data_IF_169891709277
#
_entry.id   IF_169891709277
#
_cell.length_a   1.000
_cell.length_b   1.000
_cell.length_c   1.000
_cell.angle_alpha   90.00
_cell.angle_beta   90.00
_cell.angle_gamma   90.00
#
_symmetry.space_group_name_H-M   'P 1'
#
loop_
_entity.id
_entity.type
_entity.pdbx_description
1 polymer ?
#
# COMPACT_ATOMS: atom_id res chain seq x y z
N UNK A 1 -4.50 -14.26 -24.95
CA UNK A 1 -4.70 -13.27 -24.71
C UNK A 1 -5.40 -12.40 -25.92
N UNK A 2 -6.06 -11.84 -25.69
CA UNK A 2 -7.13 -10.67 -26.15
C UNK A 2 -5.85 -9.58 -25.72
N UNK A 3 -5.56 -8.62 -27.65
CA UNK A 3 -4.68 -7.57 -27.31
C UNK A 3 -5.60 -6.43 -26.62
N UNK A 4 -5.29 -6.18 -25.40
CA UNK A 4 -5.99 -5.18 -24.72
C UNK A 4 -5.83 -3.39 -25.12
N UNK A 5 -6.53 -3.44 -26.04
CA UNK A 5 -6.74 -2.06 -27.06
C UNK A 5 -6.86 -0.87 -25.88
N UNK A 6 -5.48 -0.16 -26.10
CA UNK A 6 -5.31 1.01 -25.46
C UNK A 6 -6.20 2.70 -25.78
N UNK A 7 -7.43 2.36 -25.20
CA UNK A 7 -8.16 4.32 -25.27
C UNK A 7 -7.47 4.90 -26.03
N UNK A 8 -8.27 5.01 -26.84
CA UNK A 8 -8.01 6.84 -27.87
C UNK A 8 -6.92 7.78 -27.86
N UNK A 9 -7.45 8.19 -26.28
CA UNK A 9 -6.80 9.24 -25.33
C UNK A 9 -5.86 9.18 -24.62
N UNK A 10 -5.55 7.83 -24.42
CA UNK A 10 -4.06 7.61 -23.91
C UNK A 10 -3.44 7.17 -24.68
N UNK A 11 -3.94 6.33 -26.02
CA UNK A 11 -2.76 6.44 -26.99
C UNK A 11 -2.21 7.26 -27.63
N UNK A 12 -3.06 8.63 -27.80
CA UNK A 12 -2.54 9.58 -28.24
C UNK A 12 -1.98 10.62 -27.69
N UNK A 13 -1.53 10.10 -26.42
CA UNK A 13 -0.33 10.99 -25.44
C UNK A 13 0.66 9.81 -25.59
N UNK A 14 0.85 8.53 -25.25
CA UNK A 14 1.68 7.59 -24.92
C UNK A 14 2.16 7.46 -26.61
N UNK A 15 1.86 7.25 -27.55
CA UNK A 15 2.28 7.54 -28.69
C UNK A 15 2.84 5.90 -29.25
N UNK A 16 4.17 5.86 -29.92
CA UNK A 16 4.56 4.94 -30.39
C UNK A 16 5.98 4.87 -29.32
N UNK A 17 5.93 5.42 -27.76
CA UNK A 17 6.94 5.64 -27.07
C UNK A 17 7.45 4.06 -26.77
N UNK A 18 8.57 3.83 -26.84
CA UNK A 18 8.79 2.38 -25.74
C UNK A 18 8.75 2.68 -24.60
N UNK A 19 7.89 0.92 -24.11
CA UNK A 19 7.96 1.10 -22.20
C UNK A 19 8.66 -0.29 -21.72
N UNK A 20 8.86 -0.48 -20.81
CA UNK A 20 9.08 -1.96 -19.99
C UNK A 20 7.85 -1.88 -19.37
N UNK A 21 7.68 -3.68 -18.71
CA UNK A 21 6.70 -3.85 -18.33
C UNK A 21 6.97 -3.93 -16.67
N UNK A 22 6.46 -3.72 -15.76
CA UNK A 22 6.98 -3.63 -14.20
C UNK A 22 6.44 -5.26 -13.94
N UNK A 23 7.21 -5.99 -13.47
CA UNK A 23 7.56 -7.44 -12.96
C UNK A 23 7.80 -7.73 -11.45
N UNK A 24 7.54 -6.54 -10.78
CA UNK A 24 7.99 -6.35 -9.17
C UNK A 24 6.69 -6.39 -8.21
N UNK A 25 5.42 -5.66 -9.18
CA UNK A 25 4.09 -5.89 -8.48
C UNK A 25 3.93 -7.02 -8.46
N UNK A 26 2.58 -7.20 -7.11
CA UNK A 26 2.81 -8.92 -6.47
C UNK A 26 0.86 -9.12 -7.05
N UNK A 27 0.27 -7.55 -7.88
CA UNK A 27 -1.18 -7.32 -7.89
C UNK A 27 -1.02 -8.16 -9.61
N UNK A 28 -2.72 -8.29 -10.26
CA UNK A 28 -2.90 -8.85 -11.40
C UNK A 28 -2.78 -7.87 -12.64
N UNK A 29 -2.54 -6.43 -11.69
CA UNK A 29 -2.37 -5.57 -13.01
C UNK A 29 -1.04 -5.48 -14.22
N UNK A 30 -1.47 -5.01 -15.44
CA UNK A 30 -0.62 -4.71 -16.08
C UNK A 30 0.14 -3.53 -15.79
N UNK A 31 1.60 -3.37 -15.82
CA UNK A 31 1.89 -1.67 -15.32
C UNK A 31 3.51 -1.76 -16.51
N UNK A 32 2.95 -0.74 -17.58
CA UNK A 32 4.22 -0.27 -18.80
C UNK A 32 4.48 1.18 -18.02
N UNK A 33 5.53 1.13 -18.17
CA UNK A 33 6.81 2.19 -17.50
C UNK A 33 7.33 2.42 -18.68
N UNK A 34 6.67 3.70 -19.00
CA UNK A 34 7.74 4.85 -20.42
C UNK A 34 8.37 5.92 -19.64
N UNK A 35 9.44 6.84 -20.16
CA UNK A 35 10.11 7.29 -19.43
C UNK A 35 9.84 8.55 -18.79
N UNK A 36 8.32 9.04 -19.07
CA UNK A 36 7.82 9.78 -18.47
C UNK A 36 6.42 9.66 -17.79
N UNK A 37 6.15 8.58 -18.13
CA UNK A 37 4.40 7.87 -17.33
C UNK A 37 4.46 6.70 -17.16
N UNK A 38 3.35 6.24 -16.29
CA UNK A 38 3.46 4.53 -16.04
C UNK A 38 1.77 4.80 -16.44
N UNK A 39 1.59 3.50 -16.97
CA UNK A 39 0.10 3.18 -17.63
C UNK A 39 -0.15 2.07 -16.60
N UNK A 40 -0.88 2.24 -15.94
CA UNK A 40 -1.61 1.01 -14.87
C UNK A 40 -2.72 0.54 -15.89
N UNK A 41 -3.00 -0.50 -15.60
CA UNK A 41 -3.79 -1.41 -16.46
C UNK A 41 -4.93 -2.93 -15.81
N UNK A 42 -5.73 -2.29 -15.31
CA UNK A 42 -6.26 -3.33 -14.04
C UNK A 42 -7.62 -3.55 -14.13
N UNK A 43 -8.27 -4.73 -13.37
CA UNK A 43 -9.53 -4.38 -13.17
C UNK A 43 -10.42 -3.16 -12.43
N UNK A 44 -11.56 -2.81 -12.67
CA UNK A 44 -12.23 -1.69 -12.53
C UNK A 44 -12.22 -1.97 -10.91
N UNK A 45 -12.58 -1.64 -9.63
CA UNK A 45 -12.69 -1.63 -8.61
C UNK A 45 -13.05 -0.35 -7.85
N UNK A 46 -13.07 -0.57 -6.70
CA UNK A 46 -13.49 0.63 -5.36
C UNK A 46 -12.27 1.33 -5.52
N UNK A 47 -10.99 0.76 -4.96
CA UNK A 47 -9.50 1.38 -5.27
C UNK A 47 -9.13 1.86 -6.75
N UNK A 48 -9.43 1.47 -7.92
CA UNK A 48 -9.14 2.47 -8.54
C UNK A 48 -9.85 3.31 -9.33
N UNK A 49 -10.99 3.62 -8.25
CA UNK A 49 -11.64 4.98 -8.65
C UNK A 49 -11.23 5.50 -7.26
N UNK A 50 -10.98 5.24 -5.92
CA UNK A 50 -10.33 6.02 -4.95
C UNK A 50 -8.74 6.74 -5.52
N UNK A 51 -7.97 5.67 -6.21
CA UNK A 51 -6.47 6.28 -6.57
C UNK A 51 -7.11 7.32 -7.21
N UNK A 52 -7.58 7.57 -8.32
CA UNK A 52 -7.91 8.82 -9.08
C UNK A 52 -8.51 9.71 -8.28
N UNK A 53 -9.41 9.45 -7.44
CA UNK A 53 -9.67 10.81 -6.58
C UNK A 53 -8.83 11.24 -5.66
N UNK A 54 -8.26 10.30 -4.25
CA UNK A 54 -7.87 10.62 -3.79
C UNK A 54 -6.28 11.63 -4.41
N UNK A 55 -5.95 11.00 -5.92
CA UNK A 55 -4.89 11.96 -6.16
C UNK A 55 -5.19 13.48 -6.48
N UNK A 56 -6.31 13.63 -6.94
CA UNK A 56 -7.47 14.95 -7.08
C UNK A 56 -7.10 15.82 -6.04
N UNK A 57 -7.66 15.03 -4.74
CA UNK A 57 -7.88 16.16 -3.67
C UNK A 57 -6.54 16.44 -2.94
N UNK A 58 -5.58 15.29 -2.34
CA UNK A 58 -4.50 15.14 -2.29
C UNK A 58 -3.38 16.38 -3.22
N UNK A 59 -3.62 16.68 -4.09
CA UNK A 59 -2.78 17.03 -5.30
C UNK A 59 -1.15 17.53 -4.95
N UNK A 60 -1.10 19.09 -4.96
CA UNK A 60 0.45 19.31 -4.68
C UNK A 60 0.85 19.14 -3.06
N UNK A 61 0.10 18.70 -2.01
CA UNK A 61 0.51 18.45 -0.01
C UNK A 61 1.11 17.41 -0.33
N UNK A 62 1.30 15.67 -1.19
CA UNK A 62 1.95 15.10 -1.44
C UNK A 62 2.88 14.60 -2.09
N UNK A 63 4.32 13.92 -2.18
CA UNK A 63 4.80 13.90 -4.09
C UNK A 63 4.01 12.06 -4.11
N UNK A 64 3.17 12.32 -4.85
CA UNK A 64 2.32 11.11 -5.39
C UNK A 64 2.11 11.44 -6.91
N UNK A 65 2.19 10.15 -7.81
CA UNK A 65 1.47 10.67 -9.35
C UNK A 65 1.04 11.39 -9.72
N UNK A 66 0.76 12.58 -10.78
CA UNK A 66 -0.26 13.07 -11.09
C UNK A 66 -0.58 12.24 -12.27
N UNK A 67 -2.16 12.13 -11.85
CA UNK A 67 -3.11 10.99 -13.09
C UNK A 67 -3.06 12.33 -14.20
N UNK A 68 -2.83 11.56 -15.51
CA UNK A 68 -2.49 12.62 -16.42
C UNK A 68 -4.09 12.53 -17.38
N UNK A 69 -4.53 10.94 -17.51
CA UNK A 69 -5.65 10.73 -18.40
C UNK A 69 -6.29 9.06 -17.19
N UNK A 70 -7.21 8.99 -17.02
CA UNK A 70 -8.00 7.99 -16.43
C UNK A 70 -9.69 7.51 -16.93
N UNK A 71 -9.75 6.38 -17.30
CA UNK A 71 -11.03 5.64 -17.79
C UNK A 71 -10.90 4.42 -17.41
N UNK A 72 -12.66 3.89 -17.97
CA UNK A 72 -12.78 2.68 -17.46
C UNK A 72 -13.57 2.29 -18.61
N UNK A 73 -13.01 1.05 -19.88
CA UNK A 73 -13.11 0.53 -20.39
C UNK A 73 -14.02 -1.25 -20.37
N UNK A 74 -14.98 -1.32 -20.92
CA UNK A 74 -15.70 -2.78 -20.53
C UNK A 74 -14.59 -3.39 -19.07
N UNK A 75 -15.06 -2.67 -18.34
CA UNK A 75 -14.52 -3.11 -16.82
C UNK A 75 -13.30 -2.93 -16.82
N UNK A 76 -12.85 -2.66 -17.32
CA UNK A 76 -11.27 -2.37 -17.34
C UNK A 76 -10.77 -0.93 -17.00
N UNK A 77 -9.87 -0.71 -16.02
CA UNK A 77 -9.08 0.70 -15.81
C UNK A 77 -8.11 1.12 -16.62
N UNK A 78 -8.18 2.22 -16.81
CA UNK A 78 -7.08 2.49 -17.10
C UNK A 78 -6.49 3.97 -16.89
N UNK A 79 -5.26 4.16 -16.02
CA UNK A 79 -4.75 5.17 -15.18
C UNK A 79 -3.44 5.15 -15.64
N UNK A 80 -3.15 6.58 -16.42
CA UNK A 80 -1.90 7.45 -17.22
C UNK A 80 -1.64 8.40 -16.07
N UNK A 81 -0.57 8.32 -15.92
CA UNK A 81 -0.11 8.93 -14.46
C UNK A 81 1.55 9.51 -14.76
N UNK A 82 2.06 10.34 -14.38
CA UNK A 82 3.05 10.33 -14.13
C UNK A 82 4.72 9.89 -13.59
N UNK A 83 5.43 9.47 -13.53
CA UNK A 83 6.45 8.60 -13.21
C UNK A 83 7.00 9.14 -12.30
N UNK A 84 7.27 8.59 -11.03
CA UNK A 84 7.92 9.16 -9.64
C UNK A 84 9.30 8.97 -9.78
N UNK A 85 10.15 10.23 -9.66
CA UNK A 85 11.74 10.02 -9.37
C UNK A 85 12.19 9.52 -8.55
N UNK A 86 13.53 8.52 -8.70
CA UNK A 86 13.44 7.87 -7.23
C UNK A 86 13.64 6.56 -7.26
N UNK A 87 14.01 5.78 -6.39
CA UNK A 87 14.07 4.05 -5.63
C UNK A 87 13.76 4.15 -4.87
N UNK A 88 12.84 2.55 -5.05
CA UNK A 88 11.69 2.05 -3.97
C UNK A 88 12.75 1.82 -2.71
N UNK A 89 12.34 2.10 -1.70
CA UNK A 89 12.91 1.47 -0.53
C UNK A 89 13.07 0.62 -0.28
N UNK A 90 12.33 -0.38 -0.71
CA UNK A 90 13.03 -2.19 -0.84
C UNK A 90 14.17 -2.03 -2.11
N UNK A 91 14.96 -1.38 -2.53
CA UNK A 91 15.83 -1.61 -3.76
C UNK A 91 17.52 -1.70 -2.96
N UNK A 92 18.20 -2.52 -3.10
CA UNK A 92 19.52 -3.18 -2.20
C UNK A 92 20.32 -1.30 -1.85
N UNK A 93 20.24 -0.81 -2.55
CA UNK A 93 20.89 0.40 -1.92
C UNK A 93 20.22 0.73 -0.74
N UNK A 94 19.22 1.00 -0.23
CA UNK A 94 18.50 1.31 0.79
C UNK A 94 18.62 -0.23 2.32
N UNK A 95 18.10 -1.28 1.69
CA UNK A 95 18.62 -2.43 2.62
C UNK A 95 19.53 -2.88 2.93
N UNK A 96 20.93 -2.41 2.07
CA UNK A 96 22.35 -1.90 3.18
C UNK A 96 22.52 -1.24 3.66
N UNK A 97 21.82 -0.66 4.39
CA UNK A 97 21.63 1.27 5.22
C UNK A 97 20.27 0.84 5.97
N UNK A 98 20.06 -0.23 6.80
CA UNK A 98 19.03 -0.57 7.87
C UNK A 98 19.02 0.78 8.59
N UNK A 99 19.42 1.22 8.90
CA UNK A 99 19.28 2.78 9.85
C UNK A 99 18.42 3.94 8.88
N UNK A 100 19.34 3.78 8.17
CA UNK A 100 18.87 5.26 6.79
C UNK A 100 17.58 4.54 6.61
N UNK A 101 17.35 3.58 6.30
CA UNK A 101 16.09 3.09 5.72
C UNK A 101 15.10 3.21 6.41
N UNK A 102 15.20 2.93 7.87
CA UNK A 102 13.99 3.09 9.20
C UNK A 102 13.76 4.76 9.20
N UNK A 103 14.66 5.21 8.97
CA UNK A 103 14.41 6.59 9.30
C UNK A 103 13.88 7.42 8.26
N UNK A 104 14.03 6.72 6.69
CA UNK A 104 13.19 7.00 5.50
C UNK A 104 11.70 6.63 6.03
N UNK A 105 11.42 5.85 6.06
CA UNK A 105 10.27 5.12 6.57
C UNK A 105 9.27 5.99 7.49
N UNK A 106 10.26 6.63 8.35
CA UNK A 106 9.52 7.30 9.26
C UNK A 106 8.92 8.69 9.07
N UNK A 107 9.47 8.92 8.35
CA UNK A 107 9.85 9.94 7.62
C UNK A 107 8.72 10.30 6.64
N UNK A 108 8.23 9.49 5.99
CA UNK A 108 7.31 8.95 5.18
C UNK A 108 5.66 9.08 5.65
N UNK A 109 6.12 8.27 6.59
CA UNK A 109 4.66 8.13 7.55
C UNK A 109 4.26 9.52 8.33
N UNK A 110 5.65 10.44 9.09
CA UNK A 110 5.42 11.64 9.41
C UNK A 110 4.49 12.88 8.32
N UNK A 111 4.99 12.30 6.99
CA UNK A 111 4.86 13.52 5.92
C UNK A 111 3.29 13.04 5.71
N UNK A 112 2.53 12.04 5.90
CA UNK A 112 1.36 12.01 5.44
C UNK A 112 0.37 12.45 6.62
N UNK A 113 0.83 12.41 7.82
CA UNK A 113 0.04 12.85 9.33
C UNK A 113 -0.33 13.95 9.59
N UNK A 114 1.23 14.79 8.59
CA UNK A 114 0.51 16.51 8.63
C UNK A 114 -0.71 16.65 7.32
N UNK A 115 -1.02 16.00 6.66
CA UNK A 115 -2.42 16.39 6.03
C UNK A 115 -3.72 16.08 6.86
N UNK A 116 -4.25 17.77 6.71
CA UNK A 116 -5.83 17.75 7.22
C UNK A 116 -6.54 16.96 6.22
N UNK A 117 -7.10 15.52 6.97
CA UNK A 117 -8.27 14.85 6.69
C UNK A 117 -9.60 15.63 6.68
N UNK A 118 -9.98 16.25 7.48
CA UNK A 118 -11.29 16.66 7.82
C UNK A 118 -12.14 16.73 6.41
N UNK A 119 -11.38 17.27 5.76
CA UNK A 119 -12.18 17.45 4.41
C UNK A 119 -11.70 16.23 3.11
N UNK A 120 -11.56 15.23 3.54
CA UNK A 120 -11.15 13.77 2.66
C UNK A 120 -12.64 13.28 2.03
N UNK A 121 -12.54 13.40 0.61
CA UNK A 121 -13.80 12.86 0.56
C UNK A 121 -13.93 11.20 0.52
N UNK A 122 -12.70 10.50 1.11
CA UNK A 122 -13.03 9.22 0.83
C UNK A 122 -12.64 8.95 2.42
N UNK A 123 -13.90 7.84 3.00
CA UNK A 123 -13.98 7.01 4.26
C UNK A 123 -13.85 5.51 4.24
N UNK A 124 -13.12 5.20 2.84
CA UNK A 124 -13.25 3.64 2.58
C UNK A 124 -11.74 2.79 3.47
N UNK A 125 -10.95 3.62 4.09
CA UNK A 125 -9.67 3.18 4.64
C UNK A 125 -10.35 3.64 6.49
N UNK A 126 -11.30 3.92 6.69
CA UNK A 126 -12.14 3.90 7.74
C UNK A 126 -12.40 2.10 9.09
N UNK A 127 -11.65 2.02 9.76
CA UNK A 127 -11.94 0.78 10.23
C UNK A 127 -13.68 0.31 10.00
N UNK A 128 -14.70 0.95 10.25
CA UNK A 128 -16.29 0.39 10.27
C UNK A 128 -16.34 0.09 9.03
N UNK A 129 -15.23 0.82 7.90
CA UNK A 129 -15.86 0.65 6.23
C UNK A 129 -15.08 -0.73 5.96
N UNK A 130 -13.39 -0.64 6.38
CA UNK A 130 -12.82 -1.65 6.27
C UNK A 130 -13.54 -2.95 6.69
N UNK A 131 -14.02 -2.88 7.70
CA UNK A 131 -14.78 -4.58 8.42
C UNK A 131 -15.77 -5.15 7.32
N UNK A 132 -16.87 -3.80 6.69
CA UNK A 132 -17.61 -4.11 6.25
C UNK A 132 -16.90 -5.01 4.96
N UNK A 133 -15.88 -4.46 4.10
CA UNK A 133 -15.39 -5.25 2.94
C UNK A 133 -14.35 -6.54 3.63
N UNK A 134 -14.12 -7.08 4.37
CA UNK A 134 -13.98 -7.69 5.11
C UNK A 134 -14.81 -8.61 5.14
N UNK A 135 -15.83 -8.32 5.42
CA UNK A 135 -16.87 -9.16 5.83
C UNK A 135 -17.06 -9.47 4.24
N UNK A 136 -17.35 -8.91 3.25
CA UNK A 136 -17.45 -9.39 1.83
C UNK A 136 -16.92 -10.53 1.64
N UNK A 137 -15.61 -10.22 1.88
CA UNK A 137 -14.71 -10.82 1.10
C UNK A 137 -14.62 -12.52 1.84
N UNK A 138 -15.15 -12.48 3.51
CA UNK A 138 -14.81 -13.52 4.29
C UNK A 138 -16.27 -14.27 3.45
N UNK A 139 -17.32 -13.56 3.32
CA UNK A 139 -18.84 -14.45 2.72
C UNK A 139 -18.67 -15.15 1.68
N UNK A 140 -17.67 -14.22 0.60
CA UNK A 140 -17.82 -14.48 -0.86
C UNK A 140 -16.43 -15.75 -1.22
N UNK A 141 -15.86 -16.03 -0.29
CA UNK A 141 -14.49 -16.59 -0.10
C UNK A 141 -13.41 -15.85 -0.84
N UNK A 142 -13.22 -15.07 -0.90
CA UNK A 142 -12.00 -13.82 -1.53
C UNK A 142 -10.80 -13.71 -1.08
N UNK A 143 -10.89 -14.73 0.55
CA UNK A 143 -9.70 -14.16 1.28
C UNK A 143 -8.55 -15.16 0.53
N UNK A 144 -7.38 -14.81 0.72
CA UNK A 144 -6.42 -15.64 0.22
C UNK A 144 -5.57 -15.99 1.14
N UNK A 145 -5.74 -17.36 1.98
CA UNK A 145 -5.21 -17.87 3.31
C UNK A 145 -3.91 -18.24 2.99
N UNK A 146 -3.38 -18.38 2.07
CA UNK A 146 -2.42 -19.19 1.11
C UNK A 146 -0.96 -18.22 0.90
N UNK A 147 -1.48 -16.74 1.67
CA UNK A 147 -0.57 -15.51 1.54
C UNK A 147 -0.34 -15.04 2.83
N UNK A 148 -1.38 -15.49 3.83
CA UNK A 148 -1.05 -15.21 5.30
C UNK A 148 -0.18 -15.32 6.06
N UNK A 149 0.08 -14.60 7.31
CA UNK A 149 1.38 -15.01 8.00
C UNK A 149 0.99 -16.21 9.05
N UNK A 150 2.05 -17.17 9.14
CA UNK A 150 1.67 -18.39 8.83
C UNK A 150 1.55 -18.72 10.89
N UNK A 151 1.29 -17.58 11.59
CA UNK A 151 0.42 -17.93 12.91
C UNK A 151 -0.93 -17.76 12.95
N UNK A 152 -1.63 -17.12 11.85
CA UNK A 152 -3.00 -16.24 11.55
C UNK A 152 -3.65 -17.67 11.39
N UNK A 153 -3.31 -18.52 11.18
CA UNK A 153 -4.66 -19.36 11.03
C UNK A 153 -4.07 -20.90 11.62
N UNK A 154 -4.44 -21.95 11.79
CA UNK A 154 -4.31 -23.26 12.36
C UNK A 154 -4.04 -23.51 13.40
N UNK A 155 -3.30 -24.62 14.31
CA UNK A 155 -3.95 -24.95 15.27
C UNK A 155 -3.68 -24.24 16.65
N UNK A 156 -2.27 -23.00 16.58
CA UNK A 156 -2.43 -22.04 17.55
C UNK A 156 -3.13 -20.58 16.75
N UNK A 157 -3.25 -20.30 16.07
CA UNK A 157 -3.93 -18.97 15.68
C UNK A 157 -5.96 -19.46 15.22
N UNK A 158 -6.39 -18.58 14.22
CA UNK A 158 -8.13 -19.12 14.28
C UNK A 158 -7.84 -20.15 13.28
N UNK A 159 -9.20 -20.61 13.24
CA UNK A 159 -9.63 -21.88 12.49
C UNK A 159 -9.66 -21.59 11.09
N UNK A 160 -10.33 -20.62 10.67
CA UNK A 160 -11.12 -19.91 9.48
C UNK A 160 -10.89 -18.47 9.84
N UNK A 161 -10.97 -17.90 8.44
CA UNK A 161 -11.24 -16.53 7.84
C UNK A 161 -12.83 -16.03 8.89
N UNK A 162 -13.16 -16.86 9.22
CA UNK A 162 -14.54 -16.59 9.93
C UNK A 162 -14.63 -15.89 11.40
N UNK A 163 -14.11 -16.98 12.21
CA UNK A 163 -13.48 -17.06 13.32
C UNK A 163 -12.42 -15.38 13.83
N UNK A 164 -11.73 -15.84 12.31
CA UNK A 164 -10.69 -14.02 12.50
C UNK A 164 -11.11 -13.06 12.42
N UNK A 165 -12.70 -12.95 11.45
CA UNK A 165 -13.66 -11.79 11.40
C UNK A 165 -14.67 -11.52 12.25
N UNK A 166 -14.39 -12.40 13.19
CA UNK A 166 -15.64 -12.17 14.64
C UNK A 166 -14.42 -11.58 15.60
N UNK A 167 -13.49 -12.06 15.76
CA UNK A 167 -12.56 -11.43 16.76
C UNK A 167 -12.28 -9.99 16.34
N UNK A 168 -12.03 -9.86 15.12
CA UNK A 168 -11.86 -8.28 14.76
C UNK A 168 -12.95 -7.22 14.73
N UNK A 169 -14.45 -7.71 14.64
CA UNK A 169 -15.53 -6.84 15.29
C UNK A 169 -15.76 -6.58 16.83
N UNK A 170 -15.26 -7.81 17.52
CA UNK A 170 -15.57 -7.50 18.76
C UNK A 170 -13.97 -7.02 19.82
N UNK A 171 -12.99 -6.95 18.98
CA UNK A 171 -11.75 -6.54 19.83
C UNK A 171 -11.37 -5.16 19.08
N UNK A 172 -12.16 -4.31 18.37
CA UNK A 172 -11.82 -2.77 17.40
C UNK A 172 -11.00 -1.88 18.14
N UNK A 173 -10.27 -1.36 17.79
CA UNK A 173 -9.27 -0.16 19.13
C UNK A 173 -10.44 0.65 18.94
N UNK A 174 -9.44 1.60 19.72
CA UNK A 174 -9.61 3.28 19.51
C UNK A 174 -8.92 3.61 18.39
N UNK A 175 -9.37 4.64 17.00
CA UNK A 175 -9.05 4.99 15.97
C UNK A 175 -8.12 5.85 16.50
N UNK A 176 -6.73 6.69 16.29
CA UNK A 176 -6.15 7.90 15.77
C UNK A 176 -6.02 8.03 14.79
N UNK A 177 -6.90 8.99 14.14
CA UNK A 177 -7.11 9.54 12.58
C UNK A 177 -6.48 9.96 12.26
N UNK A 178 -5.48 9.57 11.25
CA UNK A 178 -4.53 10.10 10.41
C UNK A 178 -4.83 10.08 8.75
N UNK A 179 -4.09 11.06 8.29
CA UNK A 179 -4.11 10.26 6.53
C UNK A 179 -3.15 9.37 6.69
N UNK A 180 -3.53 8.10 5.93
CA UNK A 180 -2.56 6.41 5.72
C UNK A 180 -3.35 6.55 4.52
N UNK A 181 -1.72 5.90 3.81
CA UNK A 181 -1.35 5.25 2.71
C UNK A 181 -2.57 3.90 2.57
N UNK A 182 -2.75 3.08 3.81
CA UNK A 182 -3.59 2.06 3.64
C UNK A 182 -2.37 0.35 2.81
N UNK A 183 -1.61 0.68 2.43
CA UNK A 183 -0.54 0.13 1.99
C UNK A 183 0.58 0.30 2.10
N UNK A 184 1.49 0.85 2.88
CA UNK A 184 2.93 1.13 3.68
C UNK A 184 3.48 0.59 3.52
N UNK A 185 4.04 -0.60 2.36
CA UNK A 185 4.69 -1.35 2.32
C UNK A 185 5.93 -0.24 1.69
N UNK A 186 7.30 -1.01 1.92
CA UNK A 186 8.37 -0.17 1.30
C UNK A 186 8.52 -0.31 -0.55
N UNK A 187 7.79 -1.24 -1.36
CA UNK A 187 7.76 -0.96 -2.73
C UNK A 187 6.92 0.30 -3.26
N UNK A 188 6.30 0.84 -2.15
CA UNK A 188 5.72 1.66 -2.75
C UNK A 188 5.79 3.45 -2.21
N UNK A 189 7.17 3.33 -1.83
CA UNK A 189 7.68 4.26 -1.48
C UNK A 189 9.09 4.78 -2.26
N UNK A 190 8.72 6.17 -2.74
CA UNK A 190 10.15 6.08 -3.86
C UNK A 190 10.65 7.54 -3.16
N UNK A 191 12.26 7.06 -3.02
CA UNK A 191 13.07 8.12 -2.35
C UNK A 191 14.19 8.57 -3.23
N UNK A 192 14.60 9.95 -3.69
CA UNK A 192 15.56 10.62 -4.21
C UNK A 192 16.19 11.01 -3.09
N UNK A 193 17.82 11.61 -3.26
CA UNK A 193 18.41 12.51 -2.70
C UNK A 193 17.91 12.46 -0.99
N UNK A 194 18.48 11.42 -0.72
CA UNK A 194 17.61 11.19 0.73
C UNK A 194 16.17 11.88 1.34
N UNK A 195 15.59 12.23 0.35
CA UNK A 195 14.12 13.00 0.64
C UNK A 195 13.26 11.47 0.04
N UNK A 196 11.96 11.46 0.91
CA UNK A 196 10.83 11.14 0.16
C UNK A 196 10.02 11.90 -0.95
N UNK A 197 10.22 11.30 -2.36
CA UNK A 197 9.83 11.99 -3.56
C UNK A 197 8.99 11.44 -3.86
N UNK A 198 8.43 10.36 -3.74
CA UNK A 198 6.94 10.13 -3.94
C UNK A 198 6.20 8.65 -2.80
N UNK A 199 4.87 8.26 -2.97
CA UNK A 199 4.17 7.57 -2.25
C UNK A 199 3.65 7.01 -4.17
N UNK A 200 3.24 5.94 -4.40
CA UNK A 200 2.80 4.90 -5.45
C UNK A 200 1.41 3.93 -4.57
N UNK A 201 0.60 3.39 -5.55
CA UNK A 201 -0.20 2.61 -5.22
C UNK A 201 -1.02 2.96 -4.12
N UNK A 202 -1.80 4.23 -4.43
CA UNK A 202 -2.43 4.94 -3.42
C UNK A 202 -4.20 5.22 -3.41
N UNK A 203 -4.44 3.46 -4.47
CA UNK A 203 -6.20 2.81 -4.21
C UNK A 203 -6.42 3.11 -3.06
N UNK A 204 -6.08 2.50 -1.77
CA UNK A 204 -6.32 2.61 -0.26
C UNK A 204 -6.39 3.58 0.85
N UNK A 205 -5.50 4.73 0.13
CA UNK A 205 -5.38 6.07 0.93
C UNK A 205 -6.78 6.59 1.43
N UNK A 206 -6.60 7.21 2.80
CA UNK A 206 -7.81 7.98 3.76
C UNK A 206 -7.28 8.12 5.10
N UNK A 207 -8.40 8.33 5.70
CA UNK A 207 -8.53 8.96 7.20
C UNK A 207 -8.69 7.56 7.65
N UNK A 208 -7.72 7.32 8.49
CA UNK A 208 -7.17 5.85 9.28
C UNK A 208 -6.82 6.05 10.86
N UNK A 209 -6.56 5.13 11.94
CA UNK A 209 -5.84 4.99 12.62
C UNK A 209 -4.52 4.43 11.86
N UNK A 210 -3.55 5.57 12.50
CA UNK A 210 -1.92 5.88 12.33
C UNK A 210 -1.91 4.09 12.13
N UNK A 211 -1.64 3.33 13.05
CA UNK A 211 -1.61 2.10 13.21
C UNK A 211 -1.75 0.87 12.10
N UNK A 212 -2.60 1.25 11.26
CA UNK A 212 -2.78 0.78 10.12
C UNK A 212 -1.46 0.80 9.20
N UNK A 213 -0.69 1.93 8.93
CA UNK A 213 -0.02 2.02 7.95
C UNK A 213 1.55 1.58 9.01
N UNK A 214 1.67 1.83 10.18
CA UNK A 214 2.82 1.20 11.20
C UNK A 214 3.07 0.19 11.12
N UNK A 215 1.53 -0.98 11.07
CA UNK A 215 1.85 -2.13 11.24
C UNK A 215 2.35 -2.79 9.70
N UNK A 216 2.00 -2.42 8.78
CA UNK A 216 2.30 -2.65 7.40
C UNK A 216 3.73 -2.28 7.17
N UNK A 217 4.33 -0.95 7.59
CA UNK A 217 5.51 -0.49 7.44
C UNK A 217 6.71 -1.71 8.72
N UNK A 218 6.27 -1.95 10.20
CA UNK A 218 6.89 -3.27 10.47
C UNK A 218 7.09 -4.62 9.74
N UNK A 219 6.17 -4.82 9.00
CA UNK A 219 5.95 -6.39 8.54
C UNK A 219 6.95 -5.92 7.23
N UNK A 220 6.61 -5.01 6.30
CA UNK A 220 7.48 -5.04 5.35
C UNK A 220 9.10 -4.75 5.46
N UNK A 221 9.37 -3.75 6.68
CA UNK A 221 10.59 -4.03 6.98
C UNK A 221 11.19 -5.48 7.53
N UNK A 222 10.63 -6.08 8.19
CA UNK A 222 10.66 -7.27 8.97
C UNK A 222 10.98 -8.36 7.71
N UNK A 223 10.33 -8.38 6.82
CA UNK A 223 9.96 -9.50 5.52
C UNK A 223 11.38 -9.02 5.05
N UNK A 224 11.73 -8.06 4.43
CA UNK A 224 12.84 -7.42 3.39
C UNK A 224 14.42 -7.97 4.53
N UNK A 225 14.14 -7.78 5.66
CA UNK A 225 15.11 -7.64 6.61
C UNK A 225 15.65 -9.07 6.84
N UNK A 226 14.48 -10.12 7.06
CA UNK A 226 14.76 -11.09 7.49
C UNK A 226 15.15 -12.13 6.07
N UNK A 227 15.19 -11.94 4.74
CA UNK A 227 15.01 -12.34 3.24
C UNK A 227 13.79 -12.93 2.29
N UNK A 228 12.87 -12.60 3.72
CA UNK A 228 11.56 -13.25 2.89
C UNK A 228 11.53 -13.14 1.29
N UNK A 229 11.79 -11.66 1.59
CA UNK A 229 11.15 -11.32 -0.03
C UNK A 229 12.99 -11.30 -0.88
N UNK A 230 13.69 -11.30 -0.41
CA UNK A 230 14.74 -11.25 -1.09
C UNK A 230 15.03 -12.83 -1.82
N UNK A 231 14.91 -13.70 -0.83
CA UNK A 231 15.16 -15.38 -1.04
C UNK A 231 16.45 -15.55 -0.89
N UNK A 232 16.52 -14.91 0.22
CA UNK A 232 18.71 -14.81 0.74
C UNK A 232 18.64 -15.13 2.17
N UNK A 233 19.61 -14.45 2.74
CA UNK A 233 19.74 -14.91 4.29
C UNK A 233 19.57 -13.22 4.28
N UNK A 234 19.15 -13.55 6.29
CA UNK A 234 18.60 -12.76 6.92
C UNK A 234 19.90 -10.94 6.74
N UNK A 235 19.60 -10.01 6.34
CA UNK A 235 20.20 -9.01 5.89
C UNK A 235 20.09 -7.99 7.38
N UNK A 236 19.55 -8.06 8.48
CA UNK A 236 19.39 -7.34 9.79
C UNK A 236 18.74 -7.45 10.57
N UNK A 237 19.00 -7.35 11.70
CA UNK A 237 18.24 -7.77 12.93
C UNK A 237 17.03 -6.81 13.29
N UNK A 238 16.29 -6.78 12.92
CA UNK A 238 15.36 -5.66 12.99
C UNK A 238 14.43 -5.62 14.20
N UNK A 239 14.43 -5.07 15.01
CA UNK A 239 13.65 -4.99 16.26
C UNK A 239 12.33 -3.98 15.75
N UNK A 240 10.91 -3.63 16.11
CA UNK A 240 10.02 -2.75 15.46
C UNK A 240 10.18 -1.54 16.22
N UNK A 241 11.12 -1.59 17.22
CA UNK A 241 11.02 -0.35 18.57
C UNK A 241 12.25 0.52 17.78
N UNK A 242 12.86 0.18 16.52
CA UNK A 242 13.98 1.04 16.12
C UNK A 242 13.01 2.26 14.87
N UNK A 243 11.67 1.59 15.01
CA UNK A 243 10.93 2.44 13.65
C UNK A 243 10.18 3.37 14.51
N UNK A 244 9.72 2.66 15.77
CA UNK A 244 8.70 3.31 16.81
C UNK A 244 9.38 5.15 17.65
N UNK A 245 10.65 4.39 18.40
CA UNK A 245 11.99 5.56 18.17
C UNK A 245 11.43 6.69 17.40
N UNK A 246 12.31 6.86 15.85
CA UNK A 246 12.30 6.93 15.46
C UNK A 246 10.59 8.06 14.63
N UNK A 247 9.99 7.30 14.88
CA UNK A 247 8.05 7.58 15.47
C UNK A 247 7.98 8.88 16.37
N UNK A 248 8.83 8.39 17.61
CA UNK A 248 8.40 9.15 18.97
C UNK A 248 7.23 8.49 19.70
N UNK A 249 6.81 7.03 19.12
CA UNK A 249 5.30 6.28 19.38
C UNK A 249 5.95 5.12 20.74
N UNK A 250 5.25 5.27 21.65
CA UNK A 250 4.86 4.08 22.19
C UNK A 250 4.22 2.84 21.55
N UNK A 251 5.17 1.43 21.58
CA UNK A 251 4.72 0.40 21.05
C UNK A 251 3.17 0.07 21.43
N UNK A 252 2.18 -0.26 20.56
CA UNK A 252 1.28 -0.75 20.96
C UNK A 252 0.76 -1.76 20.29
N UNK A 253 0.75 -3.25 20.93
CA UNK A 253 1.03 -4.55 20.71
C UNK A 253 -0.35 -5.02 20.25
N UNK A 254 -1.16 -4.50 20.77
CA UNK A 254 -3.15 -4.57 20.62
C UNK A 254 -3.08 -4.33 18.97
N UNK A 255 -3.06 -3.42 18.98
CA UNK A 255 -2.95 -2.24 17.57
C UNK A 255 -2.16 -2.88 16.65
N UNK A 256 -0.80 -2.97 16.63
CA UNK A 256 0.03 -3.77 16.00
C UNK A 256 -0.78 -5.21 15.69
N UNK A 257 -1.34 -6.01 16.61
CA UNK A 257 -1.40 -7.59 16.19
C UNK A 257 -3.25 -7.03 15.29
N UNK A 258 -4.23 -6.13 15.58
CA UNK A 258 -5.37 -6.40 15.18
C UNK A 258 -4.89 -5.89 13.86
N UNK A 259 -4.05 -4.68 13.10
CA UNK A 259 -4.05 -4.47 12.14
C UNK A 259 -3.19 -5.56 11.10
N UNK A 260 -2.02 -6.08 11.47
CA UNK A 260 -2.10 -7.07 11.12
C UNK A 260 -3.15 -8.07 10.70
N UNK A 261 -3.91 -8.18 11.62
CA UNK A 261 -5.01 -9.46 11.46
C UNK A 261 -5.92 -8.91 10.55
N UNK A 262 -6.37 -7.84 10.38
CA UNK A 262 -7.46 -7.02 9.56
C UNK A 262 -6.96 -7.30 8.00
N UNK A 263 -5.74 -7.33 8.13
CA UNK A 263 -4.67 -7.20 6.44
C UNK A 263 -5.10 -8.39 6.07
N UNK A 264 -5.27 -9.15 6.87
CA UNK A 264 -5.45 -10.80 6.23
C UNK A 264 -6.46 -11.20 5.86
N UNK A 265 -7.47 -10.21 5.66
CA UNK A 265 -8.77 -10.74 4.83
C UNK A 265 -9.10 -9.79 3.66
N UNK A 266 -7.86 -9.27 3.13
CA UNK A 266 -7.58 -8.62 2.00
C UNK A 266 -7.06 -9.11 0.42
#
# INVERSE_FOLDING_TARGET
MEQLCIPERIQSIIGTKAHSVDNVGMSDSQVRIYNEFVLKIQAQSTETNNEAEIARWVGNKLPIPTIIEYCVVNGISYTLMTKIDGEMLCSAEYLEQPKRLIKLVAQGLKKLWKIDVKACPYQTSRLSERLKIAEYNVNNNLVDLSSAEPETFGENGFADSKELLKWLKNNQPEEDIVLTHGDYCLPNIFVKENKISGFIDIGKMGPADRWQDIAIAIRSLKHNFDGKYTGGDKIFDFNPQMLLDELNINFDEQKYKYYILLDELF
#
